data_IF_477044749294
#
_entry.id   IF_477044749294
#
_cell.length_a   1.000
_cell.length_b   1.000
_cell.length_c   1.000
_cell.angle_alpha   90.00
_cell.angle_beta   90.00
_cell.angle_gamma   90.00
#
_symmetry.space_group_name_H-M   'P 1'
#
loop_
_entity.id
_entity.type
_entity.pdbx_description
1 polymer ?
#
# COMPACT_ATOMS: atom_id res chain seq x y z
N UNK A 1 4.66 -20.02 19.67
CA UNK A 1 4.88 -18.69 20.88
C UNK A 1 4.34 -18.66 21.96
N UNK A 2 5.22 -18.03 22.46
CA UNK A 2 5.40 -17.60 23.79
C UNK A 2 3.71 -16.65 24.13
N UNK A 3 2.78 -17.00 24.88
CA UNK A 3 1.56 -15.93 25.59
C UNK A 3 1.86 -14.14 25.26
N UNK A 4 3.03 -13.93 25.95
CA UNK A 4 3.31 -12.65 26.11
C UNK A 4 3.99 -11.97 24.68
N UNK A 5 4.58 -12.66 24.16
CA UNK A 5 5.33 -12.42 22.46
C UNK A 5 4.17 -12.52 21.61
N UNK A 6 3.49 -13.08 21.65
CA UNK A 6 2.26 -13.16 20.75
C UNK A 6 1.04 -11.64 20.70
N UNK A 7 1.24 -11.47 22.09
CA UNK A 7 0.13 -10.12 22.27
C UNK A 7 1.11 -8.79 21.90
N UNK A 8 2.57 -9.08 22.07
CA UNK A 8 3.41 -7.66 22.12
C UNK A 8 3.18 -7.63 20.74
N UNK A 9 3.44 -8.69 19.48
CA UNK A 9 3.31 -8.78 17.63
C UNK A 9 2.24 -8.39 17.46
N UNK A 10 1.23 -8.91 18.32
CA UNK A 10 -0.58 -8.02 17.71
C UNK A 10 -0.43 -6.92 17.74
N UNK A 11 0.01 -6.31 19.42
CA UNK A 11 -0.32 -4.79 19.61
C UNK A 11 0.83 -3.81 18.74
N UNK A 12 1.96 -4.64 18.28
CA UNK A 12 2.69 -3.50 17.33
C UNK A 12 2.68 -3.86 15.60
N UNK A 13 1.84 -4.94 15.41
CA UNK A 13 1.22 -5.33 14.03
C UNK A 13 -0.43 -3.83 14.07
N UNK A 14 -1.23 -4.10 14.94
CA UNK A 14 -1.96 -3.08 14.60
C UNK A 14 -1.79 -1.93 15.01
N UNK A 15 -0.91 -1.07 15.71
CA UNK A 15 -0.28 -0.27 16.06
C UNK A 15 0.46 0.39 14.43
N UNK A 16 1.08 -0.09 13.81
CA UNK A 16 2.01 0.17 12.55
C UNK A 16 1.11 0.09 11.31
N UNK A 17 0.06 -0.77 11.57
CA UNK A 17 -1.12 -1.02 10.35
C UNK A 17 -2.07 0.52 10.11
N UNK A 18 -2.65 0.61 11.74
CA UNK A 18 -3.55 1.95 11.61
C UNK A 18 -2.57 3.16 11.17
N UNK A 19 -0.90 3.08 11.90
CA UNK A 19 -0.24 4.30 11.77
C UNK A 19 0.23 4.52 10.30
N UNK A 20 0.26 3.01 9.55
CA UNK A 20 0.31 3.44 7.99
C UNK A 20 -0.88 4.09 7.21
N UNK A 21 -1.89 3.53 7.67
CA UNK A 21 -3.54 3.94 7.14
C UNK A 21 -3.45 5.84 7.75
N UNK A 22 -3.60 6.10 8.67
CA UNK A 22 -3.36 7.34 9.10
C UNK A 22 -2.42 8.16 8.44
N UNK A 23 -0.65 7.81 8.01
CA UNK A 23 0.05 8.20 7.93
C UNK A 23 -0.31 8.80 5.96
N UNK A 24 -0.98 7.64 5.24
CA UNK A 24 -0.99 7.77 3.80
C UNK A 24 -2.74 8.78 3.56
N UNK A 25 -3.76 9.18 4.56
CA UNK A 25 -4.73 9.74 5.21
C UNK A 25 -4.13 11.16 5.16
N UNK A 26 -3.08 11.34 5.73
CA UNK A 26 -2.32 12.92 6.20
C UNK A 26 -1.26 13.25 5.03
N UNK A 27 -0.69 12.18 4.08
CA UNK A 27 -0.03 12.72 3.14
C UNK A 27 -1.24 12.81 2.22
N UNK A 28 -2.25 12.59 1.78
CA UNK A 28 -3.55 12.83 0.58
C UNK A 28 -3.74 14.34 1.38
N UNK A 29 -4.26 14.71 2.44
CA UNK A 29 -4.41 15.60 2.99
C UNK A 29 -3.61 17.12 2.60
N UNK A 30 -2.19 16.67 2.70
CA UNK A 30 -1.07 17.70 2.32
C UNK A 30 -1.22 17.83 0.56
N UNK A 31 -1.50 16.61 -0.35
CA UNK A 31 -1.47 16.21 -1.41
C UNK A 31 -2.83 17.61 -2.06
N UNK A 32 -3.85 17.08 -1.26
CA UNK A 32 -5.13 18.29 -1.80
C UNK A 32 -4.64 19.70 -1.17
N UNK A 33 -3.99 19.90 0.03
CA UNK A 33 -3.34 20.91 -0.11
C UNK A 33 -2.31 21.90 -0.60
N UNK A 34 -1.66 20.81 -1.26
CA UNK A 34 -0.91 21.48 -2.46
C UNK A 34 -1.25 21.80 -4.22
N UNK A 35 -2.43 21.11 -4.46
CA UNK A 35 -3.66 21.42 -5.50
C UNK A 35 -4.07 22.68 -5.02
N UNK A 36 -5.12 22.78 -4.23
CA UNK A 36 -5.74 23.82 -4.04
C UNK A 36 -5.11 25.15 -3.05
N UNK A 37 -4.03 24.78 -2.77
CA UNK A 37 -3.23 25.77 -2.27
C UNK A 37 -2.98 27.44 -3.18
N UNK A 38 -3.56 28.72 -2.32
CA UNK A 38 -3.56 30.32 -3.54
C UNK A 38 -1.93 30.86 -2.89
N UNK A 39 -1.19 30.31 -1.91
CA UNK A 39 -0.30 30.82 -1.49
C UNK A 39 1.05 29.78 -1.77
N UNK A 40 2.51 30.37 -2.09
CA UNK A 40 3.53 29.76 -2.45
C UNK A 40 3.87 28.78 -0.98
N UNK A 41 3.38 29.45 -0.05
CA UNK A 41 3.94 29.00 0.98
C UNK A 41 3.57 27.77 1.49
N UNK A 42 2.28 27.91 1.48
CA UNK A 42 1.43 26.72 1.64
C UNK A 42 1.85 25.59 0.96
N UNK A 43 2.12 26.08 -0.02
CA UNK A 43 1.88 24.62 -1.43
C UNK A 43 3.64 24.18 -1.03
N UNK A 44 4.68 24.52 -1.05
CA UNK A 44 6.02 24.69 -0.80
C UNK A 44 5.51 23.43 0.71
N UNK A 45 5.53 23.93 1.75
CA UNK A 45 5.00 23.80 3.32
C UNK A 45 4.92 22.15 3.04
N UNK A 46 3.60 21.77 2.15
CA UNK A 46 2.78 21.21 1.74
C UNK A 46 3.40 19.99 1.23
N UNK A 47 4.37 20.49 0.16
CA UNK A 47 5.30 19.28 -1.05
C UNK A 47 6.65 18.62 -0.22
N UNK A 48 7.10 19.60 0.88
CA UNK A 48 7.82 18.96 2.12
C UNK A 48 7.14 18.42 2.77
N UNK A 49 6.22 18.81 3.71
CA UNK A 49 5.40 17.77 4.31
C UNK A 49 5.20 16.13 3.94
N UNK A 50 4.71 16.44 2.43
CA UNK A 50 4.39 14.80 1.40
C UNK A 50 6.05 14.15 1.78
N UNK A 51 6.73 14.76 1.53
CA UNK A 51 8.36 14.09 1.09
C UNK A 51 8.52 13.82 2.39
N UNK A 52 8.69 14.47 3.82
CA UNK A 52 8.57 13.49 5.46
C UNK A 52 7.59 12.67 5.41
N UNK A 53 6.45 12.95 5.64
CA UNK A 53 5.31 11.53 6.04
C UNK A 53 5.58 10.40 5.01
N UNK A 54 5.89 10.52 3.74
CA UNK A 54 6.34 9.48 3.21
C UNK A 54 7.55 8.38 3.59
N UNK A 55 8.37 9.38 3.58
CA UNK A 55 10.02 8.45 4.27
C UNK A 55 9.72 7.86 5.44
N UNK A 56 9.15 8.96 6.63
CA UNK A 56 9.48 9.11 7.99
C UNK A 56 8.38 8.17 8.62
N UNK A 57 7.60 7.77 8.07
CA UNK A 57 6.07 7.82 8.83
C UNK A 57 5.49 6.72 7.42
N UNK A 58 5.25 6.90 6.48
CA UNK A 58 4.56 5.89 5.81
C UNK A 58 5.28 4.73 5.32
N UNK A 59 6.63 5.01 4.73
CA UNK A 59 7.46 3.83 4.32
C UNK A 59 8.09 3.20 5.46
N UNK A 60 8.45 3.34 6.83
CA UNK A 60 8.77 2.60 8.26
C UNK A 60 7.62 1.90 8.51
N UNK A 61 6.39 2.60 8.60
CA UNK A 61 5.12 1.69 9.23
C UNK A 61 5.08 0.50 8.43
N UNK A 62 4.80 1.12 7.36
CA UNK A 62 4.60 -0.13 5.97
C UNK A 62 5.33 -1.62 6.37
N UNK A 63 6.62 -1.19 6.24
CA UNK A 63 7.55 -2.03 6.41
C UNK A 63 7.52 -2.95 7.79
N UNK A 64 7.27 -2.49 8.47
CA UNK A 64 7.09 -2.55 10.08
C UNK A 64 5.54 -3.41 10.14
N UNK A 65 4.52 -2.81 9.37
CA UNK A 65 3.38 -3.60 9.40
C UNK A 65 3.89 -4.79 8.63
N UNK A 66 4.45 -5.16 7.59
CA UNK A 66 4.51 -6.48 6.44
C UNK A 66 5.40 -8.03 7.35
N UNK A 67 6.19 -6.96 8.13
CA UNK A 67 7.20 -7.62 9.49
C UNK A 67 6.68 -8.28 10.13
N UNK A 68 5.39 -7.76 11.46
CA UNK A 68 5.01 -8.05 12.12
C UNK A 68 4.00 -8.68 11.68
N UNK A 69 2.93 -8.41 10.37
CA UNK A 69 2.22 -9.78 9.75
C UNK A 69 2.33 -10.88 9.26
N UNK A 70 3.82 -11.20 8.76
CA UNK A 70 4.63 -12.43 8.50
C UNK A 70 4.87 -12.88 9.85
N UNK A 71 5.45 -12.35 10.65
CA UNK A 71 5.76 -12.98 11.78
C UNK A 71 4.69 -13.22 12.93
N UNK A 72 3.29 -12.61 12.79
CA UNK A 72 1.93 -13.32 13.49
C UNK A 72 1.47 -14.69 12.54
N UNK A 73 1.77 -14.85 11.53
CA UNK A 73 1.03 -15.47 10.53
C UNK A 73 1.87 -17.33 10.49
N UNK A 74 3.07 -16.55 10.97
CA UNK A 74 3.94 -17.83 11.07
C UNK A 74 4.02 -18.14 12.23
N UNK A 75 3.74 -17.79 13.22
CA UNK A 75 4.05 -17.94 15.22
C UNK A 75 2.73 -17.91 15.49
N UNK A 76 1.84 -18.37 14.89
CA UNK A 76 -0.04 -18.67 15.15
C UNK A 76 -0.61 -19.80 14.28
N UNK A 77 -1.31 -20.26 14.70
CA UNK A 77 -2.08 -21.79 14.20
C UNK A 77 -2.95 -21.21 12.59
N UNK A 78 -2.88 -20.01 12.40
CA UNK A 78 -3.24 -19.47 11.34
C UNK A 78 -2.97 -19.82 9.53
N UNK A 79 -1.03 -19.42 9.88
CA UNK A 79 -0.75 -19.42 8.83
C UNK A 79 -0.59 -18.96 7.80
N UNK A 80 0.43 -18.35 7.12
CA UNK A 80 0.40 -17.28 5.79
C UNK A 80 -0.35 -17.67 4.74
N UNK A 81 -0.45 -19.30 4.39
CA UNK A 81 -0.84 -19.35 3.07
C UNK A 81 -2.21 -20.41 3.45
N UNK A 82 -2.52 -20.50 4.73
CA UNK A 82 -4.13 -21.55 5.07
C UNK A 82 -5.05 -20.75 4.49
N UNK A 83 -5.31 -19.61 4.58
CA UNK A 83 -6.56 -19.23 4.65
C UNK A 83 -6.42 -18.07 3.76
N UNK A 84 -7.30 -17.76 2.62
CA UNK A 84 -7.48 -16.73 1.85
C UNK A 84 -7.43 -15.15 2.15
N UNK A 85 -8.11 -14.71 3.44
CA UNK A 85 -8.27 -13.98 3.92
C UNK A 85 -6.93 -12.96 4.14
N UNK A 86 -6.17 -13.93 5.19
CA UNK A 86 -4.60 -13.84 5.59
C UNK A 86 -3.77 -13.59 4.20
N UNK A 87 -3.91 -14.54 3.20
CA UNK A 87 -3.18 -14.42 2.23
C UNK A 87 -3.49 -13.13 0.94
N UNK A 88 -4.27 -12.85 1.18
CA UNK A 88 -5.80 -11.42 0.45
C UNK A 88 -4.57 -10.12 1.17
N UNK A 89 -4.69 -10.03 2.29
CA UNK A 89 -4.20 -8.80 3.20
C UNK A 89 -2.45 -8.71 2.73
N UNK A 90 -2.08 -10.19 2.90
CA UNK A 90 -0.54 -9.82 2.64
C UNK A 90 -0.41 -9.70 1.18
N UNK A 91 -0.89 -10.00 0.02
CA UNK A 91 -1.01 -9.84 -1.27
C UNK A 91 -1.21 -7.77 -1.29
N UNK A 92 -2.36 -7.81 -0.63
CA UNK A 92 -2.41 -5.98 -0.86
C UNK A 92 -1.50 -5.47 -0.04
N UNK A 93 -1.04 -5.47 0.73
CA UNK A 93 -0.49 -5.05 2.01
C UNK A 93 1.57 -4.60 0.69
N UNK A 94 2.07 -5.87 0.08
CA UNK A 94 2.82 -6.00 -0.38
C UNK A 94 2.69 -5.44 -1.77
N UNK A 95 1.98 -5.24 -2.23
CA UNK A 95 1.60 -4.77 -3.30
C UNK A 95 1.50 -2.82 -3.13
N UNK A 96 0.47 -2.58 -1.70
CA UNK A 96 0.70 -1.11 -1.43
C UNK A 96 2.43 -0.57 -1.10
N UNK A 97 2.77 -1.65 -0.23
CA UNK A 97 4.36 -1.13 0.03
C UNK A 97 5.45 -0.85 -1.83
N UNK A 98 5.40 -1.68 -2.71
CA UNK A 98 5.81 -2.16 -3.62
C UNK A 98 5.48 -0.89 -4.14
N UNK A 99 4.35 -0.24 -4.54
CA UNK A 99 3.88 1.05 -5.21
C UNK A 99 4.31 2.39 -4.65
N UNK A 100 4.58 2.18 -3.22
CA UNK A 100 5.00 3.27 -2.48
C UNK A 100 6.41 3.51 -3.08
N UNK A 101 7.32 2.38 -2.89
CA UNK A 101 9.02 2.13 -3.01
C UNK A 101 9.25 2.16 -4.64
N UNK A 102 8.33 2.50 -5.63
CA UNK A 102 8.12 3.17 -6.87
C UNK A 102 7.82 4.19 -7.20
N UNK A 103 6.91 5.05 -6.09
CA UNK A 103 6.86 6.25 -5.98
C UNK A 103 7.58 7.13 -4.90
N UNK A 104 8.86 6.58 -4.40
CA UNK A 104 9.70 6.97 -3.07
C UNK A 104 10.75 8.32 -3.95
N UNK A 105 11.01 7.91 -4.84
CA UNK A 105 11.86 9.13 -6.11
C UNK A 105 11.12 10.32 -6.47
N UNK A 106 9.91 10.06 -6.84
CA UNK A 106 9.02 11.20 -7.39
C UNK A 106 8.39 11.79 -6.15
N UNK A 107 8.28 11.33 -4.85
CA UNK A 107 8.12 12.08 -3.81
C UNK A 107 9.25 12.86 -3.40
N UNK A 108 10.19 12.25 -3.26
CA UNK A 108 11.72 12.95 -3.66
C UNK A 108 11.95 14.39 -4.60
N UNK A 109 11.61 14.00 -5.88
CA UNK A 109 11.73 15.21 -6.88
C UNK A 109 10.44 16.40 -6.29
N UNK A 110 9.68 15.81 -5.84
CA UNK A 110 8.03 17.04 -5.45
C UNK A 110 9.01 18.23 -4.54
N UNK A 111 9.75 17.15 -3.71
CA UNK A 111 10.35 18.36 -2.48
C UNK A 111 11.65 18.96 -3.32
N UNK A 112 12.35 19.18 -4.07
CA UNK A 112 13.38 19.67 -4.85
C UNK A 112 12.78 20.49 -5.48
N UNK A 113 11.74 19.87 -6.60
CA UNK A 113 11.62 21.10 -7.55
C UNK A 113 10.56 22.19 -7.17
N UNK A 114 9.89 22.12 -5.78
CA UNK A 114 9.02 23.15 -4.57
C UNK A 114 9.99 23.72 -3.82
N UNK A 115 11.29 23.24 -3.53
CA UNK A 115 12.26 24.32 -2.87
C UNK A 115 13.15 24.94 -4.03
N UNK A 116 13.51 24.45 -5.02
CA UNK A 116 14.45 25.13 -5.90
C UNK A 116 14.03 26.17 -6.41
N UNK A 117 12.85 26.04 -6.84
CA UNK A 117 12.32 27.02 -7.78
C UNK A 117 11.34 28.28 -7.34
N UNK A 118 11.44 29.56 -8.03
CA UNK A 118 11.09 30.70 -7.38
C UNK A 118 9.53 30.64 -7.61
N UNK A 119 8.88 30.32 -8.91
CA UNK A 119 7.52 30.48 -9.38
C UNK A 119 7.53 28.26 -9.39
N UNK A 120 6.13 28.08 -9.15
CA UNK A 120 5.65 26.67 -9.40
C UNK A 120 4.98 26.75 -10.42
N UNK A 121 5.18 25.65 -11.09
CA UNK A 121 5.18 25.43 -12.57
C UNK A 121 4.34 24.22 -12.70
N UNK A 122 3.40 24.13 -13.51
CA UNK A 122 2.59 22.89 -14.05
C UNK A 122 2.92 21.68 -14.32
N UNK A 123 4.54 21.42 -14.24
CA UNK A 123 4.88 19.91 -13.91
C UNK A 123 5.05 19.47 -12.18
N UNK A 124 4.98 20.83 -11.51
CA UNK A 124 4.85 20.29 -10.06
C UNK A 124 2.90 19.78 -9.92
N UNK A 125 2.29 20.87 -10.32
CA UNK A 125 0.65 20.10 -10.28
C UNK A 125 0.62 18.92 -10.75
N UNK A 126 1.22 18.92 -12.14
CA UNK A 126 0.80 17.29 -12.77
C UNK A 126 2.08 16.41 -11.81
N UNK A 127 2.92 16.24 -11.26
CA UNK A 127 3.30 15.55 -10.03
C UNK A 127 2.58 15.27 -8.51
N UNK A 128 2.19 16.02 -7.89
CA UNK A 128 1.40 16.35 -6.96
C UNK A 128 -0.17 15.53 -6.98
N UNK A 129 -0.63 16.20 -8.24
CA UNK A 129 -2.02 15.27 -9.13
C UNK A 129 -1.68 13.67 -8.61
N UNK A 130 -0.51 13.27 -9.87
CA UNK A 130 -0.21 11.69 -9.65
C UNK A 130 -0.31 11.33 -8.65
N UNK A 131 0.64 11.76 -7.55
CA UNK A 131 1.02 11.52 -6.34
C UNK A 131 -0.68 11.25 -5.48
N UNK A 132 -1.36 12.52 -5.40
CA UNK A 132 -2.44 12.09 -5.15
C UNK A 132 -3.31 11.17 -4.97
N UNK A 133 -3.41 10.56 -6.63
CA UNK A 133 -4.24 9.63 -7.21
C UNK A 133 -3.27 8.08 -6.62
N UNK A 134 -2.33 8.02 -6.71
CA UNK A 134 -1.75 7.17 -5.58
C UNK A 134 -2.06 6.35 -4.41
N UNK A 135 -2.19 8.03 -3.44
CA UNK A 135 -2.31 8.31 -2.26
C UNK A 135 -3.82 7.46 -1.69
N UNK A 136 -5.27 8.46 -2.79
CA UNK A 136 -6.03 7.86 -2.66
C UNK A 136 -6.34 6.30 -3.03
N UNK A 137 -5.87 5.81 -3.91
CA UNK A 137 -5.49 4.52 -4.45
C UNK A 137 -4.75 3.27 -3.10
N UNK A 138 -3.80 3.92 -2.98
CA UNK A 138 -3.20 2.90 -1.87
C UNK A 138 -4.17 3.26 -0.07
N UNK A 139 -4.85 4.34 -0.04
CA UNK A 139 -6.11 4.05 1.06
C UNK A 139 -6.86 3.41 1.08
N UNK A 140 -7.73 3.78 -0.34
CA UNK A 140 -8.90 2.45 -0.42
C UNK A 140 -7.91 1.11 -0.13
N UNK A 141 -6.96 0.62 -0.46
CA UNK A 141 -6.93 -0.47 -0.29
C UNK A 141 -6.08 -0.97 0.96
N UNK A 142 -5.58 -0.04 1.98
CA UNK A 142 -5.57 -0.03 3.12
C UNK A 142 -6.59 -0.39 3.97
N UNK A 143 -7.86 0.60 3.41
CA UNK A 143 -9.27 0.28 4.25
C UNK A 143 -9.82 -1.18 3.43
N UNK A 144 -9.53 -1.71 2.33
CA UNK A 144 -9.92 -2.78 2.30
C UNK A 144 -9.10 -4.16 2.92
N UNK A 145 -7.98 -3.98 3.80
CA UNK A 145 -7.83 -4.82 3.72
C UNK A 145 -7.79 -4.89 5.41
N UNK A 146 -7.89 -3.84 6.00
CA UNK A 146 -8.90 -3.54 7.40
C UNK A 146 -9.76 -4.27 7.14
N UNK A 147 -10.85 -3.98 6.54
CA UNK A 147 -12.36 -4.47 6.30
C UNK A 147 -12.21 -6.21 5.96
N UNK A 148 -11.44 -6.61 5.77
CA UNK A 148 -11.30 -7.94 5.72
C UNK A 148 -10.72 -8.29 6.79
N UNK A 149 -9.61 -7.63 7.10
CA UNK A 149 -9.57 -7.52 9.14
C UNK A 149 -10.41 -7.98 9.53
N UNK A 150 -11.74 -7.23 9.99
CA UNK A 150 -12.77 -7.62 10.88
C UNK A 150 -13.21 -8.35 10.41
N UNK A 151 -14.07 -8.62 8.96
CA UNK A 151 -15.28 -9.33 8.32
C UNK A 151 -14.78 -10.88 8.30
N UNK A 152 -13.08 -11.68 8.55
CA UNK A 152 -12.21 -12.60 8.42
C UNK A 152 -13.50 -13.62 7.67
N UNK A 153 -13.76 -13.26 6.22
CA UNK A 153 -14.36 -14.59 5.49
C UNK A 153 -13.62 -15.78 5.15
N UNK A 154 -14.53 -16.90 5.61
CA UNK A 154 -14.43 -17.90 5.35
C UNK A 154 -13.88 -18.62 3.98
N UNK A 155 -13.02 -19.53 3.99
CA UNK A 155 -12.35 -20.03 3.07
C UNK A 155 -10.75 -20.59 3.33
N UNK A 156 -10.51 -22.06 3.16
CA UNK A 156 -9.16 -22.20 3.15
C UNK A 156 -8.14 -22.56 1.82
N UNK A 157 -7.22 -22.29 1.52
CA UNK A 157 -6.72 -22.03 0.63
C UNK A 157 -6.43 -24.00 0.06
N UNK A 158 -6.06 -24.11 -0.79
CA UNK A 158 -6.16 -25.25 -1.65
C UNK A 158 -4.96 -26.25 -0.39
N UNK A 159 -3.51 -25.26 -0.13
CA UNK A 159 -2.55 -25.73 1.34
C UNK A 159 -3.36 -26.00 2.22
N UNK A 160 -4.18 -25.54 2.48
CA UNK A 160 -4.73 -25.13 4.32
C UNK A 160 -5.79 -26.06 4.07
N UNK A 161 -6.55 -26.21 3.19
CA UNK A 161 -7.62 -27.63 2.91
C UNK A 161 -6.75 -29.06 3.29
N UNK A 162 -6.12 -28.96 2.24
CA UNK A 162 -4.65 -30.60 2.09
C UNK A 162 -4.09 -30.60 2.99
N UNK A 163 -3.89 -29.92 4.43
CA UNK A 163 -3.38 -30.07 5.85
C UNK A 163 -4.49 -30.47 7.03
N UNK A 164 -6.03 -29.63 6.47
CA UNK A 164 -7.00 -30.04 7.20
C UNK A 164 -8.01 -31.43 6.46
N UNK A 165 -7.87 -31.69 5.75
CA UNK A 165 -8.56 -33.30 4.98
C UNK A 165 -6.89 -34.22 5.35
N UNK A 166 -5.82 -34.23 5.28
CA UNK A 166 -5.04 -35.43 6.01
C UNK A 166 -5.20 -35.46 7.76
N UNK A 167 -6.26 -34.15 8.18
CA UNK A 167 -6.19 -34.50 9.57
C UNK A 167 -7.45 -35.08 9.96
N UNK A 168 -8.11 -34.73 8.90
CA UNK A 168 -10.14 -35.40 9.01
C UNK A 168 -9.89 -36.24 8.05
N UNK A 169 -9.77 -37.28 8.01
CA UNK A 169 -10.15 -38.28 6.60
C UNK A 169 -11.41 -38.51 5.91
N UNK A 170 -11.25 -38.09 4.94
CA UNK A 170 -12.66 -38.18 4.12
C UNK A 170 -13.60 -37.00 3.73
N UNK A 171 -13.21 -35.81 3.41
CA UNK A 171 -14.50 -34.57 3.22
C UNK A 171 -13.71 -34.16 1.82
N UNK A 172 -14.46 -34.26 0.77
CA UNK A 172 -13.97 -33.17 -0.58
C UNK A 172 -13.86 -31.66 0.18
N UNK A 173 -12.82 -31.21 -0.60
CA UNK A 173 -12.77 -29.77 -0.38
C UNK A 173 -13.51 -28.94 -0.82
N UNK A 174 -14.00 -27.84 -0.62
CA UNK A 174 -14.98 -26.93 -1.42
C UNK A 174 -14.31 -26.22 -2.09
N UNK A 175 -14.81 -25.26 -3.79
CA UNK A 175 -14.37 -24.69 -4.44
C UNK A 175 -13.75 -23.51 -3.81
N UNK A 176 -12.75 -22.86 -4.42
CA UNK A 176 -12.46 -21.34 -4.03
C UNK A 176 -14.11 -20.41 -3.74
N UNK A 177 -13.97 -19.66 -2.58
CA UNK A 177 -15.21 -19.30 -2.50
C UNK A 177 -15.21 -17.88 -3.58
N UNK A 178 -16.81 -17.57 -3.74
CA UNK A 178 -16.58 -16.74 -4.93
C UNK A 178 -16.02 -15.20 -4.75
N UNK A 179 -15.94 -14.64 -3.29
CA UNK A 179 -15.66 -13.65 -2.93
C UNK A 179 -13.65 -13.62 -2.98
N UNK A 180 -12.91 -14.85 -2.79
CA UNK A 180 -12.03 -14.76 -3.11
C UNK A 180 -11.25 -14.74 -4.65
N UNK A 181 -12.11 -15.40 -5.77
CA UNK A 181 -11.65 -15.22 -6.90
C UNK A 181 -12.56 -13.89 -7.37
N UNK A 182 -13.10 -12.70 -6.86
CA UNK A 182 -13.35 -11.90 -6.81
C UNK A 182 -12.23 -11.03 -6.57
N UNK A 183 -11.77 -10.89 -5.55
CA UNK A 183 -10.65 -10.46 -4.66
C UNK A 183 -9.55 -10.58 -5.93
N UNK A 184 -9.38 -11.85 -6.63
CA UNK A 184 -8.02 -11.99 -7.19
C UNK A 184 -7.73 -11.33 -8.21
N UNK A 185 -9.07 -11.19 -9.63
CA UNK A 185 -10.05 -10.44 -9.95
C UNK A 185 -9.16 -9.26 -9.81
N UNK A 186 -9.97 -8.94 -8.48
CA UNK A 186 -9.70 -7.06 -8.11
C UNK A 186 -8.30 -6.49 -7.96
N UNK A 187 -6.96 -7.96 -7.92
CA UNK A 187 -5.69 -7.31 -7.31
C UNK A 187 -5.30 -7.69 -8.80
N UNK A 188 -5.65 -8.50 -9.83
CA UNK A 188 -5.00 -8.48 -10.69
C UNK A 188 -5.31 -7.05 -12.07
N UNK A 189 -6.38 -6.71 -11.69
CA UNK A 189 -6.52 -5.91 -12.57
C UNK A 189 -6.42 -4.07 -11.66
N UNK A 190 -5.78 -4.26 -10.33
CA UNK A 190 -5.11 -3.26 -9.66
C UNK A 190 -3.90 -3.24 -10.07
N UNK A 191 -3.18 -4.89 -10.22
CA UNK A 191 -1.86 -4.64 -10.84
C UNK A 191 -1.71 -4.74 -11.76
N UNK A 192 -2.61 -4.65 -12.92
CA UNK A 192 -2.32 -3.91 -14.44
C UNK A 192 -2.79 -2.50 -14.56
N UNK A 193 -3.57 -2.26 -13.71
CA UNK A 193 -3.81 -0.70 -13.52
C UNK A 193 -2.60 -0.18 -12.89
N UNK A 194 -1.55 -0.37 -11.72
CA UNK A 194 -0.40 -0.14 -11.72
C UNK A 194 0.71 -0.26 -12.53
N UNK A 195 0.63 -1.52 -13.18
CA UNK A 195 1.41 -1.55 -14.44
C UNK A 195 1.07 -0.54 -15.25
N UNK A 196 -0.27 -0.68 -15.82
CA UNK A 196 -0.14 0.49 -17.10
C UNK A 196 0.39 1.99 -16.42
N UNK A 197 -0.01 2.46 -15.11
CA UNK A 197 0.47 3.86 -14.38
C UNK A 197 1.96 4.36 -14.63
N UNK A 198 2.58 2.86 -13.97
CA UNK A 198 4.05 2.55 -14.08
C UNK A 198 4.54 3.00 -15.68
N UNK A 199 4.38 2.24 -16.86
CA UNK A 199 4.40 2.02 -18.11
C UNK A 199 3.67 3.22 -19.26
N UNK A 200 2.51 3.08 -18.73
CA UNK A 200 2.15 4.38 -19.82
C UNK A 200 2.11 6.18 -19.33
N UNK A 201 3.15 6.23 -18.38
CA UNK A 201 3.41 7.68 -18.06
C UNK A 201 4.50 7.96 -18.59
N UNK A 202 3.71 8.35 -19.78
CA UNK A 202 5.06 9.46 -20.62
C UNK A 202 5.75 10.21 -20.13
N UNK A 203 6.32 10.75 -18.68
CA UNK A 203 6.73 11.29 -18.09
C UNK A 203 8.18 10.47 -17.19
N UNK A 204 8.70 9.96 -17.96
CA UNK A 204 10.02 8.99 -17.28
C UNK A 204 11.15 10.33 -17.68
N UNK A 205 12.13 10.19 -16.88
CA UNK A 205 13.10 11.35 -16.69
C UNK A 205 14.17 11.42 -18.07
N UNK A 206 13.87 10.49 -18.71
CA UNK A 206 14.46 10.55 -20.68
C UNK A 206 13.93 11.48 -21.36
N UNK A 207 12.43 12.23 -21.26
CA UNK A 207 11.59 13.06 -22.21
C UNK A 207 12.39 13.78 -22.19
N UNK A 208 13.24 14.55 -21.57
CA UNK A 208 13.92 16.13 -21.70
C UNK A 208 15.28 15.98 -22.71
N UNK A 209 15.67 14.51 -22.75
CA UNK A 209 17.04 14.98 -23.76
C UNK A 209 16.55 15.16 -25.19
N UNK A 210 16.26 15.86 -25.65
CA UNK A 210 16.69 15.81 -27.38
C UNK A 210 17.58 17.46 -27.71
N UNK A 211 18.19 17.07 -27.95
CA UNK A 211 19.06 18.79 -28.52
C UNK A 211 18.57 19.39 -29.64
N UNK A 212 18.60 20.54 -29.53
CA UNK A 212 18.08 21.19 -30.46
C UNK A 212 18.74 20.93 -31.35
N UNK A 213 17.97 21.08 -32.93
CA UNK A 213 18.80 21.45 -34.12
C UNK A 213 18.43 22.19 -34.50
#
# INVERSE_FOLDING_TARGET
>A
MRPGLRTFVLTAHVATAVGWLGAVAAFLVLAVAALIGRDALTVRGACVAMALTAWFAILPLSLASLLTGVIQSLGTPWGLVRHYWVLAKAVLASLATAVLLLKLPAVRDLAQIATASPTLGDDLVSLVRSLAAHAAGGLLVLLATTALGVRKPPGLTPWGARRYARAVAGQPWADAPGWAKGLAIAVGLLGLLIGVMVLGGGHGPGAHRRPPG
#
